data_IF_159722591010
#
_entry.id   IF_159722591010
#
_cell.length_a   1.000
_cell.length_b   1.000
_cell.length_c   1.000
_cell.angle_alpha   90.00
_cell.angle_beta   90.00
_cell.angle_gamma   90.00
#
_symmetry.space_group_name_H-M   'P 1'
#
loop_
_entity.id
_entity.type
_entity.pdbx_description
1 polymer ?
#
# COMPACT_ATOMS: atom_id res chain seq x y z
N UNK A 1 -17.60 12.81 -3.32
CA UNK A 1 -18.59 12.75 -1.80
C UNK A 1 -17.76 11.54 -0.92
N UNK A 2 -17.17 12.51 -0.03
CA UNK A 2 -16.27 11.30 1.00
C UNK A 2 -17.33 11.10 2.12
N UNK A 3 -16.79 9.49 2.07
CA UNK A 3 -17.52 8.88 3.78
C UNK A 3 -16.24 8.75 4.63
N UNK A 4 -16.09 9.06 6.18
CA UNK A 4 -15.61 9.62 6.81
C UNK A 4 -15.83 9.12 8.47
N UNK A 5 -15.05 8.91 9.38
CA UNK A 5 -15.33 8.69 10.58
C UNK A 5 -15.12 10.57 11.27
N UNK A 6 -16.50 10.36 12.36
CA UNK A 6 -16.18 11.46 13.01
C UNK A 6 -16.35 11.40 14.16
N UNK A 7 -15.91 12.41 15.25
CA UNK A 7 -15.96 12.35 16.92
C UNK A 7 -16.58 13.44 16.73
N UNK A 8 -18.33 13.17 17.62
CA UNK A 8 -19.15 13.99 18.39
C UNK A 8 -19.24 14.36 19.67
N UNK A 9 -18.69 15.55 20.51
CA UNK A 9 -18.44 15.63 21.39
C UNK A 9 -19.92 15.93 21.77
N UNK A 10 -20.19 15.27 22.99
CA UNK A 10 -21.70 15.70 23.53
C UNK A 10 -21.69 15.75 25.05
N UNK A 11 -21.99 17.19 25.58
CA UNK A 11 -22.08 17.42 27.13
C UNK A 11 -22.98 17.04 27.52
N UNK A 12 -23.03 15.83 28.66
CA UNK A 12 -23.78 15.26 29.75
C UNK A 12 -24.47 16.59 30.81
N UNK A 13 -25.28 16.44 31.28
CA UNK A 13 -25.95 17.19 32.57
C UNK A 13 -24.99 17.14 33.55
N UNK A 14 -24.00 15.84 33.95
CA UNK A 14 -23.15 15.44 34.63
C UNK A 14 -21.80 16.03 34.87
N UNK A 15 -21.89 17.44 34.04
CA UNK A 15 -20.75 17.91 33.17
C UNK A 15 -19.51 17.07 32.46
N UNK A 16 -19.81 15.57 32.15
CA UNK A 16 -18.91 14.51 31.80
C UNK A 16 -18.65 15.17 30.11
N UNK A 17 -18.07 15.11 29.57
CA UNK A 17 -17.99 15.15 27.84
C UNK A 17 -18.02 14.14 27.39
N UNK A 18 -18.90 13.22 26.89
CA UNK A 18 -18.93 12.05 26.46
C UNK A 18 -18.47 12.12 24.98
N UNK A 19 -18.14 11.26 23.84
CA UNK A 19 -17.67 11.19 22.83
C UNK A 19 -18.46 10.55 21.93
N UNK A 20 -19.40 10.48 21.18
CA UNK A 20 -19.72 9.46 20.07
C UNK A 20 -18.87 9.22 18.86
N UNK A 21 -18.73 7.90 18.27
CA UNK A 21 -17.96 8.14 16.77
C UNK A 21 -18.92 7.45 15.66
N UNK A 22 -18.79 8.01 14.33
CA UNK A 22 -19.91 7.66 13.69
C UNK A 22 -19.05 7.82 12.11
N UNK A 23 -19.51 6.77 11.63
CA UNK A 23 -19.25 7.12 9.96
C UNK A 23 -20.40 7.45 9.25
N UNK A 24 -19.81 8.52 8.96
CA UNK A 24 -20.50 9.55 8.28
C UNK A 24 -20.43 10.05 6.81
N UNK A 25 -21.04 10.22 5.70
CA UNK A 25 -21.33 10.60 4.23
C UNK A 25 -21.81 11.85 3.69
N UNK A 26 -20.87 12.75 3.22
CA UNK A 26 -21.40 13.85 2.58
C UNK A 26 -22.32 13.41 1.45
N UNK A 27 -23.73 13.82 1.70
CA UNK A 27 -24.99 13.83 0.81
C UNK A 27 -25.01 15.16 0.16
N UNK A 28 -25.20 15.84 -0.86
CA UNK A 28 -25.79 17.35 -1.20
C UNK A 28 -26.89 17.13 -1.35
N UNK A 29 -27.51 18.14 -0.67
CA UNK A 29 -28.89 18.46 -0.12
C UNK A 29 -29.38 19.09 -1.56
N UNK A 30 -30.20 19.70 -1.93
CA UNK A 30 -30.69 20.35 -3.33
C UNK A 30 -31.48 21.48 -2.90
N UNK A 31 -32.46 21.08 -1.29
CA UNK A 31 -33.15 22.41 -0.90
C UNK A 31 -32.24 22.87 -0.07
N UNK A 32 -30.92 22.69 0.63
CA UNK A 32 -30.41 23.25 1.44
C UNK A 32 -28.78 23.95 0.77
N UNK A 33 -28.43 23.50 -0.32
CA UNK A 33 -27.62 23.82 -1.73
C UNK A 33 -26.61 24.14 -0.87
N UNK A 34 -25.95 23.20 0.22
CA UNK A 34 -25.28 22.68 0.07
C UNK A 34 -25.07 20.91 0.74
N UNK A 35 -23.54 20.93 1.06
CA UNK A 35 -23.36 18.99 1.30
C UNK A 35 -23.48 19.17 2.88
N UNK A 36 -24.75 18.14 2.97
CA UNK A 36 -24.79 17.80 4.65
C UNK A 36 -24.38 16.50 4.55
N UNK A 37 -23.84 16.42 6.02
CA UNK A 37 -22.78 15.05 6.44
C UNK A 37 -24.59 14.36 6.89
N UNK A 38 -24.52 12.90 5.66
CA UNK A 38 -25.71 12.08 6.72
C UNK A 38 -24.92 10.90 7.40
N UNK A 39 -25.42 10.44 8.50
CA UNK A 39 -24.99 9.28 9.73
C UNK A 39 -25.29 7.99 8.91
N UNK A 40 -24.79 7.46 8.39
CA UNK A 40 -24.98 5.71 8.19
C UNK A 40 -24.98 5.27 9.32
N UNK A 41 -23.59 5.34 10.11
CA UNK A 41 -23.82 4.46 11.54
C UNK A 41 -22.91 4.75 12.38
N UNK A 42 -23.17 4.78 13.61
CA UNK A 42 -22.93 5.47 14.48
C UNK A 42 -22.09 3.89 15.75
N UNK A 43 -21.04 4.05 15.91
CA UNK A 43 -20.31 2.84 16.56
C UNK A 43 -20.61 2.92 18.39
N UNK A 44 -21.24 3.92 19.15
CA UNK A 44 -21.86 4.29 20.28
C UNK A 44 -20.90 5.07 20.91
N UNK A 45 -20.38 5.59 22.25
CA UNK A 45 -19.90 6.13 22.45
C UNK A 45 -18.54 5.92 22.82
N UNK A 46 -17.60 6.94 22.31
CA UNK A 46 -16.20 6.19 22.38
C UNK A 46 -15.53 5.72 23.85
N UNK A 47 -16.27 5.66 25.11
CA UNK A 47 -15.82 5.27 26.34
C UNK A 47 -16.21 3.60 26.43
N UNK A 48 -17.16 3.53 25.39
CA UNK A 48 -17.96 1.98 25.26
C UNK A 48 -17.45 1.20 24.08
N UNK A 49 -16.44 1.60 23.36
CA UNK A 49 -16.49 1.19 21.93
C UNK A 49 -15.86 -0.12 21.87
N UNK A 50 -16.31 -1.08 21.26
CA UNK A 50 -15.38 -2.36 21.16
C UNK A 50 -14.05 -1.89 20.11
N UNK A 51 -13.27 -2.16 20.43
CA UNK A 51 -11.96 -1.50 19.56
C UNK A 51 -11.63 -2.84 18.97
N UNK A 52 -12.26 -3.89 19.37
CA UNK A 52 -12.21 -5.29 18.19
C UNK A 52 -12.40 -5.18 17.33
N UNK A 53 -13.84 -4.89 17.17
CA UNK A 53 -15.31 -4.64 16.05
C UNK A 53 -14.31 -3.66 15.25
N UNK A 54 -13.85 -2.51 15.71
CA UNK A 54 -13.00 -1.56 14.70
C UNK A 54 -11.97 -1.67 14.32
N UNK A 55 -11.03 -2.71 14.99
CA UNK A 55 -9.95 -3.24 14.54
C UNK A 55 -10.31 -3.86 13.37
N UNK A 56 -11.38 -5.45 12.91
CA UNK A 56 -11.64 -5.79 12.16
C UNK A 56 -12.30 -5.04 11.21
N UNK A 57 -12.98 -4.16 11.53
CA UNK A 57 -13.23 -3.52 10.17
C UNK A 57 -12.07 -2.69 8.88
N UNK A 58 -11.03 -2.23 9.95
CA UNK A 58 -9.92 -1.66 9.61
C UNK A 58 -9.35 -2.68 8.76
N UNK A 59 -8.84 -3.80 9.16
CA UNK A 59 -8.15 -4.83 8.55
C UNK A 59 -9.29 -5.41 7.55
N UNK A 60 -10.30 -5.24 7.36
CA UNK A 60 -11.45 -5.65 6.01
C UNK A 60 -11.34 -4.70 5.31
N UNK A 61 -10.91 -3.11 5.56
CA UNK A 61 -10.72 -2.14 4.03
C UNK A 61 -10.09 -2.40 3.17
N UNK A 62 -8.45 -2.73 3.46
CA UNK A 62 -7.30 -3.11 1.88
C UNK A 62 -7.88 -3.78 1.23
N UNK A 63 -9.04 -4.65 1.43
CA UNK A 63 -9.55 -6.02 0.33
C UNK A 63 -10.17 -5.14 -1.30
N UNK A 64 -10.28 -4.12 -0.64
CA UNK A 64 -10.94 -3.13 -1.62
C UNK A 64 -10.26 -1.75 -2.54
N UNK A 65 -8.91 -2.36 -2.26
CA UNK A 65 -8.00 -1.52 -2.43
C UNK A 65 -6.84 -2.05 -3.42
N UNK A 66 -6.76 -1.46 -4.48
CA UNK A 66 -5.53 -1.89 -5.09
C UNK A 66 -4.22 -2.44 -4.20
N UNK A 67 -3.48 -3.15 -4.93
CA UNK A 67 -2.28 -3.46 -3.70
C UNK A 67 -1.58 -2.49 -3.78
N UNK A 68 -1.34 -1.46 -4.68
CA UNK A 68 -0.12 -0.22 -4.62
C UNK A 68 -1.01 0.46 -3.52
N UNK A 69 -2.08 1.02 -3.22
CA UNK A 69 -3.33 1.70 -2.90
C UNK A 69 -3.27 1.08 -1.03
N UNK A 70 -2.98 -0.12 -0.77
CA UNK A 70 -3.14 -0.68 -0.21
C UNK A 70 -1.79 -0.67 1.27
N UNK A 71 -1.30 -0.96 0.43
CA UNK A 71 0.57 -1.14 0.90
C UNK A 71 1.09 0.96 1.85
N UNK A 72 0.09 1.57 0.46
CA UNK A 72 0.59 3.02 1.08
C UNK A 72 0.09 3.68 2.14
N UNK A 73 -1.61 2.85 2.12
CA UNK A 73 -2.35 2.95 3.45
C UNK A 73 -1.75 2.42 4.77
N UNK A 74 -1.38 1.37 4.76
CA UNK A 74 -0.32 0.27 5.82
C UNK A 74 0.54 1.25 6.20
N UNK A 75 1.27 1.53 5.37
CA UNK A 75 2.01 2.24 5.43
C UNK A 75 2.36 3.99 6.41
N UNK A 76 0.84 4.48 5.76
CA UNK A 76 0.56 5.71 6.78
C UNK A 76 0.02 5.49 7.91
N UNK A 77 -0.49 3.60 8.01
CA UNK A 77 -0.95 3.55 9.42
C UNK A 77 -0.08 3.38 10.19
N UNK A 78 0.85 2.97 10.18
CA UNK A 78 2.22 2.60 11.03
C UNK A 78 1.68 1.07 11.01
N UNK A 79 1.27 0.64 10.13
CA UNK A 79 1.35 -0.77 9.99
C UNK A 79 2.28 -1.27 9.10
N UNK A 80 3.50 -0.77 9.48
CA UNK A 80 4.44 -1.60 8.29
C UNK A 80 4.80 -2.98 8.88
N UNK A 81 4.13 -3.91 7.35
CA UNK A 81 4.47 -5.32 6.95
C UNK A 81 6.14 -5.47 7.77
N UNK A 82 6.17 -6.52 8.31
CA UNK A 82 7.25 -6.72 8.44
C UNK A 82 8.37 -7.44 7.66
N UNK A 83 7.74 -6.97 6.26
CA UNK A 83 8.94 -6.75 5.16
C UNK A 83 9.67 -5.75 5.26
N UNK A 84 11.01 -5.97 6.21
CA UNK A 84 12.15 -5.16 5.69
C UNK A 84 12.61 -5.45 4.26
N UNK A 85 12.04 -3.88 3.53
CA UNK A 85 13.25 -3.38 2.28
C UNK A 85 14.65 -3.70 2.52
N UNK A 86 15.49 -4.61 2.22
CA UNK A 86 17.04 -4.75 2.40
C UNK A 86 17.31 -3.92 1.49
N UNK A 87 17.23 -3.83 -0.06
CA UNK A 87 17.90 -2.47 -0.77
C UNK A 87 17.46 -3.04 -2.25
N UNK A 88 17.16 -2.09 -2.82
CA UNK A 88 17.14 -1.93 -4.20
C UNK A 88 18.03 -1.27 -4.97
N UNK A 89 19.08 -1.66 -5.86
CA UNK A 89 20.17 -1.26 -6.65
C UNK A 89 19.90 -0.91 -8.02
N UNK A 90 20.24 0.31 -8.21
CA UNK A 90 19.91 0.62 -9.99
C UNK A 90 21.70 0.07 -10.10
N UNK A 91 21.68 -1.24 -10.65
CA UNK A 91 22.72 -1.77 -11.22
C UNK A 91 22.61 -1.23 -12.89
N UNK A 92 21.73 -0.77 -13.55
CA UNK A 92 21.72 0.25 -14.86
C UNK A 92 21.79 -1.09 -16.07
N UNK A 93 21.29 -1.03 -17.02
CA UNK A 93 21.13 -1.62 -18.36
C UNK A 93 22.36 -2.07 -18.48
N UNK A 94 23.34 -2.03 -18.62
CA UNK A 94 25.09 -2.26 -18.66
C UNK A 94 25.14 -3.99 -17.72
N UNK A 95 25.16 -3.45 -16.55
CA UNK A 95 25.27 -4.67 -15.84
C UNK A 95 24.00 -5.24 -15.66
N UNK A 96 22.82 -5.36 -16.06
CA UNK A 96 22.06 -6.26 -16.33
C UNK A 96 22.19 -7.29 -17.78
N UNK A 97 22.81 -6.42 -18.80
CA UNK A 97 22.63 -6.97 -19.87
C UNK A 97 24.25 -7.77 -19.71
N UNK A 98 25.12 -7.23 -19.21
CA UNK A 98 26.64 -8.19 -18.80
C UNK A 98 26.13 -9.68 -17.97
N UNK A 99 25.49 -9.66 -16.81
CA UNK A 99 24.79 -10.27 -16.10
C UNK A 99 24.55 -11.45 -17.18
N UNK A 100 23.10 -10.92 -17.77
CA UNK A 100 22.73 -12.12 -18.84
C UNK A 100 23.35 -12.67 -19.99
N UNK A 101 24.22 -11.82 -20.58
CA UNK A 101 25.75 -12.61 -21.40
C UNK A 101 25.97 -13.58 -20.95
N UNK A 102 26.63 -13.63 -19.39
CA UNK A 102 27.10 -14.93 -18.64
C UNK A 102 26.52 -15.69 -18.17
N UNK A 103 25.29 -15.48 -18.10
CA UNK A 103 23.89 -16.49 -17.73
C UNK A 103 23.49 -17.00 -18.96
N UNK A 104 23.65 -16.68 -20.23
CA UNK A 104 23.36 -17.61 -20.86
C UNK A 104 24.71 -18.00 -21.98
N UNK A 105 25.91 -18.05 -21.45
CA UNK A 105 26.87 -18.40 -21.60
C UNK A 105 27.60 -17.90 -22.96
N UNK A 106 26.99 -17.19 -23.55
CA UNK A 106 27.58 -16.45 -25.08
C UNK A 106 28.86 -16.33 -24.88
N UNK A 107 29.26 -15.66 -23.72
CA UNK A 107 31.03 -15.30 -24.43
C UNK A 107 31.92 -16.54 -23.96
N UNK A 108 31.42 -17.78 -23.36
CA UNK A 108 32.21 -18.87 -23.61
C UNK A 108 32.17 -19.61 -25.11
N UNK A 109 31.13 -19.44 -25.37
CA UNK A 109 30.68 -19.75 -27.14
C UNK A 109 31.35 -19.47 -27.73
N UNK A 110 31.76 -17.93 -27.81
CA UNK A 110 32.88 -17.03 -28.72
C UNK A 110 33.59 -17.30 -28.67
N UNK A 111 34.25 -17.35 -27.22
CA UNK A 111 35.88 -18.00 -27.01
C UNK A 111 36.47 -19.17 -27.43
N UNK A 112 35.14 -20.19 -27.39
CA UNK A 112 35.75 -21.68 -28.13
C UNK A 112 36.04 -21.12 -29.55
N UNK A 113 34.55 -20.74 -30.22
CA UNK A 113 34.61 -20.65 -31.88
C UNK A 113 35.94 -19.74 -31.88
N UNK A 114 36.22 -18.84 -31.28
CA UNK A 114 37.71 -18.09 -31.94
C UNK A 114 38.93 -18.44 -31.15
N UNK A 115 39.05 -19.34 -30.50
CA UNK A 115 39.91 -20.10 -30.00
C UNK A 115 40.52 -21.67 -31.35
N UNK A 116 39.11 -22.26 -31.91
CA UNK A 116 39.08 -23.18 -32.87
C UNK A 116 39.76 -22.64 -34.04
N UNK A 117 39.08 -21.07 -34.54
CA UNK A 117 39.46 -20.21 -35.37
C UNK A 117 41.20 -20.41 -35.34
N UNK A 118 41.66 -20.06 -34.26
CA UNK A 118 43.03 -19.98 -34.17
C UNK A 118 43.95 -21.20 -34.22
N UNK A 119 43.74 -21.97 -34.06
CA UNK A 119 44.21 -23.04 -34.11
C UNK A 119 44.29 -23.39 -35.42
N UNK A 120 43.42 -23.49 -36.37
CA UNK A 120 43.10 -24.14 -38.20
C UNK A 120 44.53 -22.82 -38.34
N UNK A 121 44.42 -21.84 -38.29
CA UNK A 121 45.22 -20.66 -38.76
C UNK A 121 46.52 -20.73 -38.68
N UNK A 122 47.45 -21.77 -37.74
CA UNK A 122 48.60 -22.32 -37.07
C UNK A 122 48.57 -23.11 -37.85
N UNK A 123 47.65 -24.19 -38.67
CA UNK A 123 47.80 -25.58 -39.30
C UNK A 123 47.87 -25.64 -41.31
N UNK A 124 47.83 -24.53 -41.00
CA UNK A 124 47.57 -24.08 -42.88
C UNK A 124 48.87 -23.50 -43.32
#
# INVERSE_FOLDING_TARGET
>A
MGTYLRRVPQKNKDERTVAYLQLAQNKWDSKAKYAKARVIYSFGREDQLDVDALRRLVESLPRFLSPEEALRVQAEIGQTADFAFKTSRRLGGAWTLDQLWKMLGMGQIIHDVCDKIKVQSYAA
#
